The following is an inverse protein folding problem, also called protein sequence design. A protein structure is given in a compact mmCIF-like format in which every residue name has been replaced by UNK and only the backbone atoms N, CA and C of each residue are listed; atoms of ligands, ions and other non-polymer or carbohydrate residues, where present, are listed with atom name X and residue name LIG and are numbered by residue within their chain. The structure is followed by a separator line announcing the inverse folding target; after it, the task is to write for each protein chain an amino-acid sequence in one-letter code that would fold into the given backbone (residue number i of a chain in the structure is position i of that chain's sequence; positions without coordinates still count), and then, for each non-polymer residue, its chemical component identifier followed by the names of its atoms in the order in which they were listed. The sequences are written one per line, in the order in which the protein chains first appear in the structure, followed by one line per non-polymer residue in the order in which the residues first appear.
data_IF_972756486731
#
_entry.id   IF_972756486731
#
_cell.length_a   1.000
_cell.length_b   1.000
_cell.length_c   1.000
_cell.angle_alpha   90.00
_cell.angle_beta   90.00
_cell.angle_gamma   90.00
#
_symmetry.space_group_name_H-M   'P 1'
#
loop_
_entity.id
_entity.type
_entity.pdbx_description
1 polymer ?
#
# COMPACT_ATOMS: atom_id res chain seq x y z
N UNK A 1 35.94 62.97 19.04
CA UNK A 1 36.98 62.15 18.33
C UNK A 1 36.72 61.39 17.24
N UNK A 2 37.59 60.73 16.46
CA UNK A 2 37.36 59.98 15.12
C UNK A 2 36.12 60.10 13.97
N UNK A 3 36.30 60.19 13.01
CA UNK A 3 37.11 60.23 11.73
C UNK A 3 37.14 58.69 11.21
N UNK A 4 36.69 58.57 9.78
CA UNK A 4 36.33 57.64 9.16
C UNK A 4 35.23 58.32 8.37
N UNK A 5 35.48 59.26 6.95
CA UNK A 5 36.30 59.46 5.33
C UNK A 5 36.05 57.95 4.78
N UNK A 6 35.53 59.15 3.32
CA UNK A 6 34.91 57.88 1.66
C UNK A 6 36.70 57.84 1.53
N UNK A 7 36.50 56.57 0.34
CA UNK A 7 37.05 56.62 -1.17
C UNK A 7 36.24 55.64 -2.02
N UNK A 8 36.68 55.60 -3.41
CA UNK A 8 36.45 54.78 -4.43
C UNK A 8 37.97 54.04 -4.67
N UNK A 9 37.78 53.03 -5.48
CA UNK A 9 38.65 52.30 -6.73
C UNK A 9 39.53 50.86 -5.49
N UNK A 10 39.88 49.84 -6.04
CA UNK A 10 40.52 49.40 -7.61
C UNK A 10 39.87 48.00 -7.06
N UNK A 11 40.10 48.05 -8.93
CA UNK A 11 39.99 46.76 -9.34
C UNK A 11 40.77 46.50 -10.50
N UNK A 12 42.03 45.15 -10.41
CA UNK A 12 42.67 45.10 -11.30
C UNK A 12 43.15 43.58 -11.81
N UNK A 13 43.16 43.28 -12.68
CA UNK A 13 43.73 41.81 -13.02
C UNK A 13 44.55 40.94 -12.34
N UNK A 14 44.60 39.63 -12.38
CA UNK A 14 45.64 38.98 -12.42
C UNK A 14 45.36 37.44 -13.57
N UNK A 15 45.79 37.46 -14.01
CA UNK A 15 45.84 36.11 -15.43
C UNK A 15 46.97 34.95 -15.25
N UNK A 16 46.68 33.88 -15.52
CA UNK A 16 47.63 32.97 -14.76
C UNK A 16 48.00 32.07 -16.44
N UNK A 17 48.87 31.71 -16.88
CA UNK A 17 49.37 30.81 -17.94
C UNK A 17 49.93 29.81 -17.57
N UNK A 18 49.47 28.67 -17.89
CA UNK A 18 50.52 27.21 -17.82
C UNK A 18 50.72 26.73 -19.32
N UNK A 19 51.70 25.85 -19.68
CA UNK A 19 51.59 25.42 -20.91
C UNK A 19 51.98 24.12 -21.11
N UNK A 20 51.78 23.55 -22.11
CA UNK A 20 51.57 22.14 -22.36
C UNK A 20 52.90 21.55 -22.72
N UNK A 21 53.25 20.26 -22.21
CA UNK A 21 54.41 19.41 -22.55
C UNK A 21 54.10 18.48 -23.72
N UNK A 22 54.91 18.32 -24.89
CA UNK A 22 55.38 17.50 -25.59
C UNK A 22 55.93 16.13 -25.39
N UNK A 23 56.04 15.23 -25.42
CA UNK A 23 56.90 14.15 -25.11
C UNK A 23 57.06 12.94 -26.73
N UNK A 24 57.89 12.48 -27.27
CA UNK A 24 57.79 11.94 -28.27
C UNK A 24 57.75 10.14 -28.18
N UNK A 25 57.22 9.24 -28.66
CA UNK A 25 57.51 7.83 -28.79
C UNK A 25 57.70 7.67 -30.63
N UNK A 26 59.05 7.05 -30.88
CA UNK A 26 59.07 6.72 -32.38
C UNK A 26 57.94 5.35 -32.64
N UNK A 27 57.69 4.98 -34.02
CA UNK A 27 57.45 3.85 -34.87
C UNK A 27 58.59 2.42 -35.16
N UNK A 28 58.11 1.30 -34.72
CA UNK A 28 59.02 0.19 -35.41
C UNK A 28 57.70 -0.60 -36.24
N UNK A 29 57.94 -1.16 -37.20
CA UNK A 29 56.93 -2.16 -38.30
C UNK A 29 57.49 -3.40 -38.11
N UNK A 30 56.54 -4.11 -37.53
CA UNK A 30 56.53 -5.28 -38.41
C UNK A 30 54.81 -5.93 -38.50
N UNK A 31 54.66 -6.56 -39.31
CA UNK A 31 52.99 -6.99 -40.02
C UNK A 31 52.72 -8.07 -40.24
N UNK A 32 51.46 -8.28 -40.50
CA UNK A 32 50.67 -9.94 -41.10
C UNK A 32 50.44 -10.66 -39.86
N UNK A 33 48.89 -10.27 -40.22
CA UNK A 33 47.76 -11.41 -40.10
C UNK A 33 47.59 -12.25 -38.97
N UNK A 34 46.51 -12.33 -38.20
CA UNK A 34 45.62 -12.77 -37.95
C UNK A 34 44.21 -12.29 -37.53
N UNK A 35 42.66 -12.38 -37.53
CA UNK A 35 41.93 -11.91 -37.29
C UNK A 35 41.65 -12.36 -36.15
N UNK A 36 41.74 -12.31 -34.65
CA UNK A 36 40.94 -12.34 -33.71
C UNK A 36 41.07 -10.78 -32.34
N UNK A 37 40.10 -9.83 -32.84
CA UNK A 37 39.46 -8.84 -31.76
C UNK A 37 39.63 -9.68 -30.20
N UNK A 38 40.10 -9.16 -29.64
CA UNK A 38 40.31 -9.90 -28.02
C UNK A 38 38.74 -10.00 -27.58
N UNK A 39 37.99 -11.07 -27.71
CA UNK A 39 36.46 -10.96 -26.53
C UNK A 39 36.57 -10.70 -25.02
N UNK A 40 37.00 -9.35 -24.67
CA UNK A 40 36.93 -8.94 -23.47
C UNK A 40 36.03 -10.31 -22.81
N UNK A 41 36.67 -10.98 -21.75
CA UNK A 41 35.77 -12.37 -20.80
C UNK A 41 34.41 -11.40 -20.64
N UNK A 42 32.91 -11.78 -20.77
CA UNK A 42 32.21 -11.49 -19.98
C UNK A 42 31.92 -10.68 -19.15
N UNK A 43 32.06 -10.41 -18.70
CA UNK A 43 31.83 -9.71 -16.82
C UNK A 43 31.02 -11.03 -16.08
N UNK A 44 31.46 -11.84 -15.35
CA UNK A 44 30.61 -12.95 -14.78
C UNK A 44 29.34 -12.55 -14.33
N UNK A 45 28.17 -13.57 -15.40
CA UNK A 45 26.61 -13.29 -14.57
C UNK A 45 26.17 -12.92 -13.34
N UNK A 46 25.89 -11.79 -12.94
CA UNK A 46 25.54 -11.40 -12.20
C UNK A 46 24.21 -12.51 -10.98
N UNK A 47 25.33 -13.43 -10.46
CA UNK A 47 24.51 -14.16 -9.20
C UNK A 47 24.02 -13.72 -7.75
N UNK A 48 22.27 -13.27 -7.89
CA UNK A 48 21.75 -12.69 -6.65
C UNK A 48 22.00 -13.50 -5.77
N UNK A 49 22.53 -15.28 -5.44
CA UNK A 49 22.64 -16.01 -4.55
C UNK A 49 24.29 -15.55 -4.08
N UNK A 50 24.54 -15.52 -4.72
CA UNK A 50 26.31 -15.63 -4.30
C UNK A 50 26.62 -14.17 -3.83
N UNK A 51 25.70 -12.85 -4.24
CA UNK A 51 26.03 -11.62 -4.24
C UNK A 51 25.38 -11.49 -2.76
N UNK A 52 23.68 -12.58 -2.40
CA UNK A 52 23.25 -12.59 -0.88
C UNK A 52 24.52 -12.98 0.40
N UNK A 53 25.33 -14.06 -0.49
CA UNK A 53 26.01 -15.16 0.60
C UNK A 53 27.30 -13.87 1.10
N UNK A 54 27.90 -12.95 -0.15
CA UNK A 54 28.62 -12.44 -0.05
C UNK A 54 28.23 -11.15 1.30
N UNK A 55 27.05 -10.66 0.70
CA UNK A 55 25.84 -9.18 1.58
C UNK A 55 26.20 -9.88 3.52
N UNK A 56 25.88 -11.28 3.80
CA UNK A 56 25.47 -12.10 4.58
C UNK A 56 27.10 -12.84 5.51
N UNK A 57 28.25 -12.54 4.99
CA UNK A 57 28.91 -12.88 5.72
C UNK A 57 29.06 -14.55 5.65
N UNK A 58 28.44 -14.82 4.33
CA UNK A 58 27.99 -16.66 4.61
C UNK A 58 27.02 -17.09 5.38
N UNK A 59 26.81 -16.31 6.72
CA UNK A 59 26.09 -16.71 7.75
C UNK A 59 24.61 -17.86 7.77
N UNK A 60 23.96 -17.68 6.56
CA UNK A 60 22.83 -18.43 5.91
C UNK A 60 22.96 -19.36 5.01
N UNK A 61 24.26 -19.99 4.32
CA UNK A 61 24.35 -20.69 3.39
C UNK A 61 23.82 -21.90 3.02
N UNK A 62 23.57 -22.95 4.57
CA UNK A 62 22.98 -23.85 5.03
C UNK A 62 21.61 -23.81 5.36
N UNK A 63 20.75 -22.53 4.97
CA UNK A 63 19.89 -22.60 5.76
C UNK A 63 18.57 -22.53 4.33
N UNK A 64 16.88 -22.74 4.45
CA UNK A 64 16.24 -23.54 3.88
C UNK A 64 16.15 -22.64 2.58
N UNK A 65 16.22 -23.72 1.14
CA UNK A 65 16.13 -23.15 -0.12
C UNK A 65 15.19 -22.19 -0.41
N UNK A 66 14.07 -22.09 0.04
CA UNK A 66 12.84 -21.48 0.13
C UNK A 66 12.40 -21.50 1.23
N UNK A 67 11.54 -20.04 1.52
CA UNK A 67 10.85 -19.59 2.74
C UNK A 67 9.38 -19.35 2.29
N UNK A 68 8.66 -20.13 3.06
CA UNK A 68 7.24 -19.46 2.89
C UNK A 68 6.81 -18.14 2.83
N UNK A 69 6.26 -17.47 2.06
CA UNK A 69 5.04 -15.84 2.08
C UNK A 69 4.63 -15.90 3.49
N UNK A 70 4.23 -16.85 4.27
CA UNK A 70 3.86 -16.41 5.71
C UNK A 70 4.75 -16.41 6.73
N UNK A 71 6.37 -17.03 6.70
CA UNK A 71 7.08 -16.70 7.12
C UNK A 71 7.96 -15.44 6.99
N UNK A 72 8.18 -15.20 5.58
CA UNK A 72 8.87 -14.32 4.85
C UNK A 72 7.79 -12.52 5.19
N UNK A 73 6.35 -12.41 5.69
CA UNK A 73 5.60 -11.29 5.56
C UNK A 73 5.88 -11.25 7.23
N UNK A 74 6.01 -12.07 8.02
CA UNK A 74 6.30 -12.02 9.37
C UNK A 74 7.72 -11.31 9.81
N UNK A 75 9.00 -11.85 8.99
CA UNK A 75 9.98 -11.41 9.01
C UNK A 75 10.55 -9.68 8.40
N UNK A 76 9.81 -9.77 7.13
CA UNK A 76 10.12 -8.69 6.75
C UNK A 76 9.37 -7.48 7.32
N UNK A 77 7.95 -7.77 8.07
CA UNK A 77 7.53 -6.91 8.96
C UNK A 77 8.24 -6.21 10.24
N UNK A 78 8.37 -7.10 11.06
CA UNK A 78 9.31 -6.80 11.97
C UNK A 78 10.96 -6.26 11.79
N UNK A 79 11.46 -6.30 10.37
CA UNK A 79 12.91 -5.61 10.42
C UNK A 79 12.21 -3.98 9.37
N UNK A 80 11.52 -3.96 8.63
CA UNK A 80 11.10 -2.72 7.93
C UNK A 80 11.22 -0.75 8.72
N UNK A 81 10.99 -1.45 10.05
CA UNK A 81 10.99 0.10 10.85
C UNK A 81 12.34 0.07 10.62
N UNK A 82 13.20 -0.74 11.57
CA UNK A 82 14.72 -0.77 11.54
C UNK A 82 15.34 -0.42 10.05
N UNK A 83 14.94 -0.63 9.08
CA UNK A 83 15.61 -0.07 7.98
C UNK A 83 15.29 1.05 7.62
N UNK A 84 13.91 1.40 7.45
CA UNK A 84 13.61 3.16 7.34
C UNK A 84 14.66 3.87 8.42
N UNK A 85 14.79 3.50 9.90
CA UNK A 85 15.98 3.67 10.04
C UNK A 85 17.31 3.95 9.65
N UNK A 86 17.51 3.09 8.94
CA UNK A 86 19.22 2.73 8.85
C UNK A 86 18.80 3.70 7.55
N UNK A 87 18.28 3.45 6.83
CA UNK A 87 17.88 4.90 5.31
C UNK A 87 18.20 6.19 5.87
N UNK A 88 17.08 6.76 6.89
CA UNK A 88 17.14 8.14 7.36
C UNK A 88 18.80 8.42 8.05
N UNK A 89 19.44 7.38 8.56
CA UNK A 89 20.32 7.76 8.95
C UNK A 89 21.74 8.04 8.14
N UNK A 90 21.87 6.83 7.36
CA UNK A 90 22.72 7.13 6.34
C UNK A 90 22.72 8.10 5.13
N UNK A 91 20.98 8.48 4.91
CA UNK A 91 21.20 9.84 4.39
C UNK A 91 22.01 10.67 4.81
N UNK A 92 21.42 10.89 6.01
CA UNK A 92 21.82 12.16 7.15
C UNK A 92 23.38 12.23 7.29
N UNK A 93 23.95 11.38 7.04
CA UNK A 93 25.50 10.33 7.21
C UNK A 93 26.20 10.24 9.02
N UNK A 94 24.88 9.79 9.43
CA UNK A 94 24.73 9.35 10.97
C UNK A 94 25.15 7.95 10.56
N UNK A 95 26.14 7.39 11.91
CA UNK A 95 26.47 5.71 11.92
C UNK A 95 25.20 5.66 12.24
N UNK A 96 25.11 4.11 11.11
CA UNK A 96 24.14 3.13 11.24
C UNK A 96 24.84 2.08 12.40
N UNK A 97 24.02 1.03 13.74
CA UNK A 97 24.36 0.51 13.96
C UNK A 97 24.33 -1.09 13.29
N UNK A 98 25.22 -2.16 13.74
CA UNK A 98 25.63 -3.05 13.25
C UNK A 98 23.96 -4.03 13.44
N UNK A 99 23.45 -3.69 14.41
CA UNK A 99 21.99 -4.39 14.55
C UNK A 99 20.74 -3.64 13.45
N UNK A 100 21.27 -2.71 12.62
CA UNK A 100 21.02 -1.91 11.70
C UNK A 100 20.93 -3.01 10.33
N UNK A 101 22.36 -2.67 10.33
CA UNK A 101 22.93 -3.51 9.33
C UNK A 101 22.65 -5.31 9.44
N UNK A 102 22.45 -5.92 10.11
CA UNK A 102 22.00 -7.23 10.37
C UNK A 102 20.56 -7.38 10.09
N UNK A 103 19.49 -6.24 10.19
CA UNK A 103 18.04 -6.31 9.83
C UNK A 103 17.85 -6.30 8.46
N UNK A 104 18.94 -5.22 7.72
CA UNK A 104 19.04 -5.11 6.74
C UNK A 104 19.62 -6.10 5.63
N UNK A 105 20.10 -7.11 5.97
CA UNK A 105 21.24 -7.93 5.51
C UNK A 105 20.13 -9.15 5.26
N UNK A 106 19.37 -9.15 6.81
CA UNK A 106 17.98 -10.20 6.73
C UNK A 106 16.95 -9.73 5.91
N UNK A 107 16.63 -8.55 5.49
CA UNK A 107 15.58 -8.21 4.71
C UNK A 107 16.02 -8.71 3.21
N UNK A 108 16.91 -8.42 2.59
CA UNK A 108 17.18 -8.79 1.18
C UNK A 108 17.65 -9.84 0.90
N UNK A 109 18.09 -10.65 2.37
CA UNK A 109 18.18 -12.33 2.27
C UNK A 109 16.84 -13.05 2.06
N UNK A 110 15.85 -12.42 3.08
CA UNK A 110 14.69 -13.24 3.33
C UNK A 110 13.50 -12.91 2.02
N UNK A 111 14.18 -11.75 1.17
CA UNK A 111 13.29 -11.58 0.32
C UNK A 111 13.98 -12.62 -1.30
N UNK A 112 15.56 -12.40 -1.16
CA UNK A 112 15.95 -13.82 -2.30
C UNK A 112 15.82 -15.12 -1.83
N UNK A 113 15.00 -15.76 -1.12
CA UNK A 113 14.57 -16.92 -0.75
C UNK A 113 13.25 -16.71 -1.61
N UNK A 114 12.73 -16.31 -1.62
CA UNK A 114 11.09 -15.79 -2.18
C UNK A 114 11.31 -16.32 -3.82
N UNK A 115 10.72 -17.48 -4.48
CA UNK A 115 10.76 -17.24 -5.77
C UNK A 115 9.75 -16.51 -6.93
N UNK A 116 8.58 -16.39 -6.19
CA UNK A 116 7.66 -15.15 -6.52
C UNK A 116 7.03 -14.57 -5.26
N UNK A 117 6.64 -13.07 -5.69
CA UNK A 117 5.77 -12.57 -4.89
C UNK A 117 4.33 -12.12 -5.87
N UNK A 118 3.06 -11.65 -4.72
CA UNK A 118 2.06 -11.38 -5.39
C UNK A 118 1.56 -10.21 -5.21
N UNK A 119 1.44 -9.29 -6.58
CA UNK A 119 1.04 -7.50 -5.73
C UNK A 119 0.40 -6.99 -4.65
N UNK A 120 -0.22 -8.41 -4.33
CA UNK A 120 -1.28 -8.12 -2.91
C UNK A 120 0.10 -8.22 -1.69
N UNK A 121 1.09 -9.55 -1.31
CA UNK A 121 2.28 -9.79 -0.40
C UNK A 121 2.95 -7.85 -0.36
N UNK A 122 3.09 -8.04 -1.96
CA UNK A 122 4.17 -6.45 -2.19
C UNK A 122 3.30 -5.27 -1.54
N UNK A 123 1.90 -4.89 -2.09
CA UNK A 123 1.30 -3.61 -1.44
C UNK A 123 0.98 -4.11 -0.39
N UNK A 124 0.96 -5.16 1.03
CA UNK A 124 0.94 -5.08 2.27
C UNK A 124 2.45 -4.10 3.29
N UNK A 125 3.27 -4.74 2.18
CA UNK A 125 4.63 -4.62 2.72
C UNK A 125 6.00 -3.30 2.39
N UNK A 126 4.81 -2.92 1.35
CA UNK A 126 5.11 -1.47 0.47
C UNK A 126 6.60 -1.97 -0.21
N UNK A 127 6.98 -3.55 -1.11
CA UNK A 127 8.00 -3.85 -0.93
C UNK A 127 9.06 -3.05 -1.98
N UNK A 128 8.43 -2.33 -3.12
CA UNK A 128 9.06 -1.61 -4.29
C UNK A 128 9.30 -0.67 -3.52
N UNK A 129 9.01 0.15 -2.48
CA UNK A 129 9.60 1.38 -1.63
C UNK A 129 10.44 1.39 -1.01
N UNK A 130 10.77 0.02 -0.10
CA UNK A 130 11.60 -0.31 0.78
C UNK A 130 12.76 -0.62 -0.14
N UNK A 131 12.66 -1.41 -1.07
CA UNK A 131 13.41 -1.94 -2.16
C UNK A 131 14.44 -0.89 -2.70
N UNK A 132 13.54 0.11 -3.40
CA UNK A 132 13.81 1.06 -3.35
C UNK A 132 15.17 2.42 -2.34
N UNK A 133 14.72 2.05 -1.01
CA UNK A 133 15.75 2.63 -0.32
C UNK A 133 16.80 2.76 -0.69
N UNK A 134 17.54 1.30 -1.31
CA UNK A 134 18.68 0.41 -1.09
C UNK A 134 19.49 1.12 -2.61
N UNK A 135 18.69 1.26 -3.38
CA UNK A 135 18.80 1.52 -5.07
C UNK A 135 19.06 2.95 -5.15
N UNK A 136 18.43 4.28 -4.35
CA UNK A 136 18.31 5.76 -4.11
C UNK A 136 19.83 5.94 -3.35
N UNK A 137 21.01 6.65 -4.29
CA UNK A 137 22.39 7.15 -4.23
C UNK A 137 21.99 7.82 -2.85
N UNK A 138 21.19 8.69 -2.80
CA UNK A 138 20.60 9.82 -2.02
C UNK A 138 20.44 8.81 -0.06
N UNK A 139 20.60 8.01 0.11
CA UNK A 139 20.88 6.45 1.19
C UNK A 139 22.09 6.93 1.47
N UNK A 140 22.70 6.58 0.41
CA UNK A 140 24.38 6.55 1.10
C UNK A 140 24.47 4.91 1.41
N UNK A 141 23.59 3.85 0.86
CA UNK A 141 23.85 2.52 1.04
C UNK A 141 25.28 1.95 0.37
N UNK A 142 25.77 0.79 0.83
CA UNK A 142 26.79 0.45 0.07
C UNK A 142 26.45 -0.81 -1.04
N UNK A 143 27.35 -0.09 -2.19
CA UNK A 143 26.79 -0.82 -3.40
C UNK A 143 25.97 -2.08 -3.78
N UNK A 144 26.79 -2.75 -2.79
CA UNK A 144 26.05 -4.30 -3.05
C UNK A 144 24.76 -4.21 -2.64
N UNK A 145 24.12 -3.54 -1.90
CA UNK A 145 22.91 -3.11 -1.41
C UNK A 145 22.22 -2.98 -2.29
N UNK A 146 22.56 -2.06 -3.38
CA UNK A 146 22.04 -1.71 -4.65
C UNK A 146 21.58 -2.45 -5.15
N UNK A 147 22.95 -3.03 -6.22
CA UNK A 147 22.74 -4.45 -6.87
C UNK A 147 21.88 -4.98 -6.69
N UNK A 148 21.67 -5.70 -5.22
CA UNK A 148 20.83 -7.09 -4.60
C UNK A 148 20.03 -6.60 -4.90
N UNK A 149 19.45 -5.00 -4.68
CA UNK A 149 18.07 -4.45 -4.51
C UNK A 149 17.83 -4.34 -5.38
N UNK A 150 18.31 -4.27 -6.66
CA UNK A 150 17.57 -3.85 -8.18
C UNK A 150 17.49 -5.23 -8.28
N UNK A 151 18.60 -6.10 -8.52
CA UNK A 151 18.03 -7.85 -9.10
C UNK A 151 16.73 -8.36 -8.13
N UNK A 152 16.56 -7.97 -7.01
CA UNK A 152 15.30 -8.12 -6.31
C UNK A 152 13.98 -7.59 -7.24
N UNK A 153 14.36 -6.75 -7.36
CA UNK A 153 13.15 -5.63 -8.01
C UNK A 153 12.66 -6.49 -9.04
N UNK A 154 14.25 -6.73 -10.39
CA UNK A 154 13.60 -6.81 -11.22
C UNK A 154 13.31 -8.63 -11.29
N UNK A 155 13.75 -9.29 -10.67
CA UNK A 155 13.12 -10.65 -10.06
C UNK A 155 12.10 -10.61 -9.75
N UNK A 156 11.06 -9.74 -9.32
CA UNK A 156 9.73 -9.45 -8.22
C UNK A 156 8.94 -8.88 -10.12
N UNK A 157 9.64 -7.72 -10.85
CA UNK A 157 8.84 -6.86 -11.63
C UNK A 157 8.25 -8.01 -13.14
N UNK A 158 9.46 -8.91 -13.45
CA UNK A 158 9.14 -10.25 -14.61
C UNK A 158 8.43 -11.17 -13.96
N UNK A 159 8.30 -11.12 -12.56
CA UNK A 159 7.12 -12.59 -11.86
C UNK A 159 5.67 -11.63 -11.71
N UNK A 160 5.53 -10.84 -12.32
CA UNK A 160 4.44 -9.88 -12.50
C UNK A 160 3.92 -9.75 -10.38
N UNK A 161 4.63 -9.38 -9.88
CA UNK A 161 5.04 -9.88 -8.16
C UNK A 161 4.41 -8.06 -7.52
N UNK A 162 4.58 -6.60 -8.88
CA UNK A 162 4.43 -5.71 -7.95
C UNK A 162 3.12 -5.20 -8.77
N UNK A 163 2.89 -5.19 -9.86
CA UNK A 163 1.31 -4.85 -10.32
C UNK A 163 0.85 -5.89 -11.16
N UNK A 164 -0.67 -6.18 -11.25
CA UNK A 164 -1.71 -6.60 -11.81
C UNK A 164 -1.48 -6.36 -13.09
N UNK A 165 -0.92 -7.81 -14.33
CA UNK A 165 -1.15 -7.52 -15.46
C UNK A 165 -2.86 -7.36 -16.06
N UNK A 166 -3.17 -6.42 -16.37
CA UNK A 166 -4.25 -6.72 -17.38
C UNK A 166 -4.60 -8.13 -18.62
N UNK A 167 -5.70 -8.47 -18.03
CA UNK A 167 -5.76 -9.59 -18.98
C UNK A 167 -5.85 -9.17 -20.45
N UNK A 168 -4.91 -10.30 -21.46
CA UNK A 168 -4.80 -9.90 -22.61
C UNK A 168 -5.53 -9.88 -23.24
N UNK A 169 -6.17 -8.89 -24.14
CA UNK A 169 -7.00 -8.78 -25.17
C UNK A 169 -7.11 -9.42 -26.33
N UNK A 170 -7.29 -10.42 -25.92
CA UNK A 170 -7.55 -11.65 -27.15
C UNK A 170 -8.87 -10.88 -28.63
N UNK A 171 -8.40 -10.86 -29.66
CA UNK A 171 -9.47 -10.77 -30.94
C UNK A 171 -9.97 -11.96 -31.17
N UNK A 172 -11.64 -11.59 -31.05
CA UNK A 172 -12.53 -12.27 -32.18
C UNK A 172 -12.23 -13.65 -32.44
N UNK A 173 -13.77 -14.41 -33.13
CA UNK A 173 -13.58 -15.53 -33.64
C UNK A 173 -13.34 -16.89 -32.79
N UNK A 174 -13.95 -18.23 -33.14
CA UNK A 174 -15.49 -18.45 -33.46
C UNK A 174 -15.85 -19.09 -32.76
N UNK A 175 -17.53 -19.76 -33.53
CA UNK A 175 -18.82 -20.59 -33.06
C UNK A 175 -18.19 -22.18 -32.32
N UNK A 176 -18.25 -22.95 -31.53
CA UNK A 176 -19.60 -23.78 -31.32
C UNK A 176 -19.87 -24.48 -30.05
N UNK A 177 -21.27 -25.04 -29.90
CA UNK A 177 -21.78 -25.33 -28.49
C UNK A 177 -21.27 -26.77 -28.02
N UNK A 178 -21.30 -27.47 -26.80
CA UNK A 178 -22.05 -29.24 -26.36
C UNK A 178 -22.00 -29.40 -24.90
N UNK A 179 -22.52 -29.69 -24.55
CA UNK A 179 -23.60 -30.65 -23.07
C UNK A 179 -21.78 -30.97 -22.01
N UNK A 180 -22.46 -30.96 -21.40
CA UNK A 180 -22.67 -31.59 -19.80
C UNK A 180 -23.22 -32.54 -19.61
N UNK A 181 -22.10 -33.58 -18.73
CA UNK A 181 -22.29 -34.44 -17.94
C UNK A 181 -20.70 -34.66 -16.95
N UNK A 182 -21.04 -35.20 -15.61
CA UNK A 182 -21.93 -35.58 -14.19
C UNK A 182 -21.48 -37.11 -13.93
N UNK A 183 -20.43 -37.30 -12.84
CA UNK A 183 -20.61 -38.28 -11.72
C UNK A 183 -19.68 -38.04 -10.75
N UNK A 184 -19.80 -38.23 -9.25
CA UNK A 184 -19.66 -39.45 -8.85
C UNK A 184 -18.51 -40.18 -8.44
N UNK A 185 -18.06 -41.14 -7.83
CA UNK A 185 -18.60 -41.02 -6.06
C UNK A 185 -17.48 -41.54 -5.06
N UNK A 186 -17.77 -42.02 -3.88
CA UNK A 186 -17.27 -42.81 -2.93
C UNK A 186 -16.06 -41.62 -2.43
N UNK A 187 -15.94 -41.58 -0.90
CA UNK A 187 -15.71 -42.84 0.01
C UNK A 187 -14.74 -43.93 0.30
N UNK A 188 -14.25 -44.47 1.63
CA UNK A 188 -14.03 -44.37 2.67
C UNK A 188 -12.78 -45.10 3.68
N UNK A 189 -12.33 -45.10 4.81
CA UNK A 189 -12.05 -43.84 5.32
C UNK A 189 -11.09 -44.83 6.50
N UNK A 190 -10.82 -44.60 7.91
CA UNK A 190 -10.66 -44.89 9.16
C UNK A 190 -9.02 -44.73 9.66
N UNK A 191 -8.48 -44.98 10.34
CA UNK A 191 -7.60 -44.78 11.34
C UNK A 191 -7.11 -45.64 12.21
N UNK A 192 -6.08 -45.77 12.80
CA UNK A 192 -6.00 -45.80 14.23
C UNK A 192 -4.28 -44.83 15.17
N UNK A 193 -4.22 -43.91 15.94
CA UNK A 193 -3.60 -44.19 16.78
C UNK A 193 -1.35 -44.10 17.23
N UNK A 194 -1.44 -42.96 17.14
CA UNK A 194 0.06 -42.76 17.89
C UNK A 194 0.72 -41.50 18.74
N UNK A 195 0.92 -41.38 19.78
CA UNK A 195 1.22 -40.11 20.17
C UNK A 195 2.67 -39.63 20.61
N UNK A 196 2.94 -38.29 20.26
CA UNK A 196 3.84 -37.64 20.63
C UNK A 196 3.71 -36.35 20.21
N UNK A 197 3.53 -35.05 21.32
CA UNK A 197 3.36 -34.26 21.06
C UNK A 197 4.82 -33.28 21.77
N UNK A 198 5.20 -32.06 20.64
CA UNK A 198 5.75 -30.83 20.92
C UNK A 198 6.03 -29.80 19.61
N UNK A 199 5.40 -28.76 19.62
CA UNK A 199 6.46 -27.70 18.82
C UNK A 199 5.99 -27.89 17.42
N UNK A 200 5.09 -27.70 16.47
CA UNK A 200 4.48 -27.30 15.68
C UNK A 200 2.50 -26.46 15.84
N UNK A 201 2.83 -24.93 15.98
CA UNK A 201 1.47 -24.42 15.52
C UNK A 201 1.40 -23.75 14.99
N UNK A 202 0.57 -24.37 13.46
CA UNK A 202 0.02 -23.54 12.25
C UNK A 202 -0.75 -22.80 12.53
N UNK A 203 -0.08 -21.54 11.58
CA UNK A 203 -1.37 -20.33 11.62
C UNK A 203 -2.54 -20.43 11.31
N UNK A 204 -3.32 -20.39 12.58
CA UNK A 204 -5.05 -20.47 12.71
C UNK A 204 -5.93 -20.64 11.68
N UNK A 205 -6.04 -21.18 10.65
CA UNK A 205 -7.25 -20.84 9.72
C UNK A 205 -8.33 -20.33 10.38
N UNK A 206 -8.51 -19.19 9.91
CA UNK A 206 -9.68 -18.36 10.35
C UNK A 206 -10.99 -19.42 9.95
N UNK A 207 -11.60 -19.79 11.53
CA UNK A 207 -12.81 -21.09 10.83
C UNK A 207 -14.14 -19.45 10.97
N UNK A 208 -15.27 -20.29 9.85
CA UNK A 208 -16.61 -19.23 10.13
C UNK A 208 -16.86 -19.58 11.40
N UNK A 209 -17.37 -18.61 11.69
CA UNK A 209 -18.60 -18.44 13.06
C UNK A 209 -19.37 -19.61 13.32
N UNK A 210 -19.90 -20.07 14.47
CA UNK A 210 -21.25 -20.58 14.64
C UNK A 210 -22.66 -19.83 13.86
N UNK A 211 -23.17 -20.33 13.43
CA UNK A 211 -24.36 -19.71 12.60
C UNK A 211 -25.51 -18.98 13.47
N UNK A 212 -25.51 -19.17 14.87
CA UNK A 212 -26.18 -18.89 15.62
C UNK A 212 -25.53 -18.09 16.58
N UNK A 213 -24.48 -17.82 16.54
CA UNK A 213 -23.33 -16.94 17.35
C UNK A 213 -24.26 -15.09 17.43
N UNK A 214 -24.63 -14.77 18.52
CA UNK A 214 -25.33 -13.67 18.72
C UNK A 214 -24.76 -12.28 17.57
N UNK A 215 -23.31 -11.93 17.93
CA UNK A 215 -22.41 -11.16 17.09
C UNK A 215 -22.23 -11.61 15.78
N UNK A 216 -21.60 -12.39 15.40
CA UNK A 216 -21.46 -13.35 14.02
C UNK A 216 -21.81 -14.17 12.83
N UNK A 217 -22.49 -14.88 14.09
CA UNK A 217 -23.57 -16.12 12.94
C UNK A 217 -24.24 -14.94 12.04
N UNK A 218 -25.24 -15.91 11.47
CA UNK A 218 -26.29 -15.34 9.94
C UNK A 218 -27.25 -14.33 10.30
N UNK A 219 -27.58 -13.98 11.57
CA UNK A 219 -28.34 -13.19 11.95
C UNK A 219 -27.77 -12.01 12.45
N UNK A 220 -26.49 -11.99 12.58
CA UNK A 220 -25.49 -11.09 13.69
C UNK A 220 -25.38 -9.61 13.04
N UNK A 221 -24.86 -8.15 13.47
CA UNK A 221 -23.99 -7.75 13.18
C UNK A 221 -22.86 -7.80 11.92
N UNK A 222 -21.67 -8.76 12.52
CA UNK A 222 -20.71 -9.29 11.82
C UNK A 222 -21.38 -10.58 10.88
N UNK A 223 -22.61 -10.64 10.76
CA UNK A 223 -22.50 -12.34 9.21
C UNK A 223 -21.91 -11.90 8.80
N UNK A 224 -21.51 -13.22 7.87
CA UNK A 224 -21.14 -13.06 6.65
C UNK A 224 -19.61 -12.60 6.91
N UNK A 225 -18.82 -12.55 8.42
CA UNK A 225 -17.32 -12.15 8.55
C UNK A 225 -16.56 -12.96 9.44
N UNK A 226 -15.57 -13.90 9.30
CA UNK A 226 -14.42 -14.29 10.26
C UNK A 226 -13.51 -13.35 10.44
N UNK A 227 -13.24 -14.08 12.00
CA UNK A 227 -12.18 -13.12 13.06
C UNK A 227 -11.62 -14.92 13.02
N UNK A 228 -10.20 -14.21 14.13
CA UNK A 228 -9.23 -14.51 14.57
C UNK A 228 -8.85 -14.18 15.67
N UNK A 229 -9.72 -12.80 16.61
CA UNK A 229 -9.38 -12.07 17.48
C UNK A 229 -8.42 -11.21 16.80
N UNK A 230 -7.46 -11.43 15.88
CA UNK A 230 -6.51 -10.21 15.63
C UNK A 230 -6.90 -9.45 14.22
N UNK A 231 -7.40 -10.49 13.43
CA UNK A 231 -8.39 -10.22 11.87
C UNK A 231 -9.44 -10.07 11.75
N UNK A 232 -9.86 -9.32 10.74
CA UNK A 232 -11.33 -10.08 10.46
C UNK A 232 -11.30 -10.07 8.61
N UNK A 233 -11.98 -10.78 8.03
CA UNK A 233 -12.18 -10.77 6.87
C UNK A 233 -13.44 -11.25 6.35
N UNK A 234 -14.35 -11.14 4.91
CA UNK A 234 -14.93 -11.33 4.14
C UNK A 234 -14.86 -12.60 4.22
N UNK A 235 -16.41 -13.84 4.38
CA UNK A 235 -16.30 -15.00 4.20
C UNK A 235 -16.61 -14.94 2.71
N UNK A 236 -15.71 -15.77 1.64
CA UNK A 236 -15.82 -15.57 0.46
C UNK A 236 -17.07 -16.36 0.12
N UNK A 237 -17.56 -17.50 0.76
CA UNK A 237 -18.82 -17.85 0.57
C UNK A 237 -20.04 -17.49 0.87
N UNK A 238 -20.02 -16.00 1.46
CA UNK A 238 -21.17 -15.36 1.76
C UNK A 238 -22.19 -14.68 0.89
N UNK A 239 -23.19 -15.75 0.45
CA UNK A 239 -23.92 -14.97 -0.52
C UNK A 239 -24.68 -13.38 -0.95
N UNK A 240 -25.00 -12.84 0.71
CA UNK A 240 -25.60 -12.11 0.52
C UNK A 240 -24.68 -10.40 0.37
N UNK A 241 -23.87 -10.78 -0.23
CA UNK A 241 -22.53 -9.72 -0.29
C UNK A 241 -23.25 -8.53 -1.50
N UNK A 242 -23.46 -7.07 -0.64
CA UNK A 242 -23.89 -6.20 -1.83
C UNK A 242 -22.66 -5.81 -2.63
N UNK A 243 -22.94 -5.52 -4.27
CA UNK A 243 -22.00 -4.48 -4.80
C UNK A 243 -21.71 -3.46 -4.37
N UNK A 244 -20.66 -2.51 -4.51
CA UNK A 244 -20.57 -0.90 -3.46
C UNK A 244 -20.49 -0.33 -5.07
N UNK A 245 -20.45 -0.94 -6.40
CA UNK A 245 -20.16 -0.21 -7.41
C UNK A 245 -22.12 0.77 -8.35
N UNK A 246 -22.94 0.66 -7.15
CA UNK A 246 -23.59 1.01 -7.61
C UNK A 246 -23.81 2.54 -7.10
N UNK A 247 -24.61 4.03 -8.09
CA UNK A 247 -24.19 5.21 -6.96
C UNK A 247 -25.78 5.25 -6.80
N UNK A 248 -25.88 6.12 -5.59
CA UNK A 248 -26.86 6.96 -4.21
C UNK A 248 -26.89 5.78 -3.50
N UNK A 249 -28.30 5.57 -2.87
CA UNK A 249 -28.31 4.87 -1.82
C UNK A 249 -27.83 3.46 -1.80
N UNK A 250 -28.01 3.03 -2.84
CA UNK A 250 -27.13 1.59 -2.82
C UNK A 250 -28.61 0.40 -2.14
N UNK A 251 -29.55 0.71 -1.40
CA UNK A 251 -30.26 -0.08 -0.68
C UNK A 251 -29.97 0.57 1.02
N UNK A 252 -29.39 1.67 1.10
CA UNK A 252 -28.97 2.30 2.38
C UNK A 252 -30.27 3.25 2.57
N UNK A 253 -30.31 3.36 4.39
CA UNK A 253 -31.03 4.37 4.60
C UNK A 253 -30.04 4.84 5.70
N UNK A 254 -30.55 6.27 5.67
CA UNK A 254 -29.89 7.11 6.21
C UNK A 254 -29.64 7.19 8.08
N UNK A 255 -28.23 6.92 9.05
CA UNK A 255 -28.32 6.39 10.15
C UNK A 255 -28.32 4.64 10.09
N UNK A 256 -28.12 4.05 8.74
CA UNK A 256 -27.83 3.15 8.78
C UNK A 256 -25.99 2.98 9.42
N UNK A 257 -25.91 1.76 10.53
CA UNK A 257 -24.64 1.87 11.25
C UNK A 257 -23.68 0.54 10.76
N UNK A 258 -22.43 0.63 11.53
CA UNK A 258 -21.32 -1.13 11.31
C UNK A 258 -20.51 -0.49 12.62
N UNK A 259 -20.18 -1.59 12.85
CA UNK A 259 -19.04 -1.71 14.02
C UNK A 259 -17.70 -1.58 13.03
N UNK A 260 -17.48 -2.23 12.05
CA UNK A 260 -16.39 -2.12 11.23
C UNK A 260 -16.21 -1.66 9.81
N UNK A 261 -15.69 -1.15 8.93
CA UNK A 261 -15.56 -0.98 8.00
C UNK A 261 -15.84 -1.92 6.82
N UNK A 262 -15.09 -2.77 7.14
CA UNK A 262 -15.82 -4.35 6.37
C UNK A 262 -16.64 -5.28 6.32
N UNK A 263 -18.00 -4.69 7.03
CA UNK A 263 -19.24 -5.22 7.47
C UNK A 263 -19.67 -4.03 6.74
N UNK A 264 -19.73 -2.33 6.91
CA UNK A 264 -20.31 -1.90 5.61
C UNK A 264 -19.62 -2.09 3.86
N UNK A 265 -18.26 -2.74 3.53
CA UNK A 265 -18.45 -3.43 2.80
C UNK A 265 -19.04 -4.45 2.16
N UNK A 266 -19.48 -5.12 3.41
CA UNK A 266 -20.57 -6.35 3.46
C UNK A 266 -21.73 -5.85 2.80
N UNK A 267 -21.92 -4.97 3.20
CA UNK A 267 -23.34 -4.31 2.53
C UNK A 267 -23.30 -3.19 1.20
N UNK A 268 -22.42 -3.12 0.35
CA UNK A 268 -22.70 -2.39 -0.05
C UNK A 268 -21.70 -0.46 0.07
N UNK A 269 -22.43 -0.34 1.22
CA UNK A 269 -21.64 0.65 1.39
C UNK A 269 -20.58 1.32 0.95
N UNK A 270 -19.48 0.76 1.22
CA UNK A 270 -18.02 1.27 0.80
C UNK A 270 -17.35 0.26 0.23
N UNK A 271 -16.88 0.58 -1.11
CA UNK A 271 -15.79 -0.33 -1.63
C UNK A 271 -14.60 -0.70 -0.83
N UNK A 272 -14.08 -0.54 0.05
CA UNK A 272 -12.80 -0.88 1.16
C UNK A 272 -12.91 -1.12 2.59
N UNK A 273 -12.05 -1.91 2.52
CA UNK A 273 -12.33 -2.56 3.97
C UNK A 273 -11.60 -1.49 5.12
N UNK A 274 -10.24 -0.83 4.60
CA UNK A 274 -10.01 0.00 5.02
C UNK A 274 -9.51 1.78 4.44
N UNK A 275 -9.91 1.80 3.22
CA UNK A 275 -9.43 3.17 2.60
C UNK A 275 -10.29 4.01 2.07
N UNK A 276 -10.29 5.45 2.48
CA UNK A 276 -11.25 6.85 2.73
C UNK A 276 -12.10 6.74 1.61
N UNK A 277 -11.68 6.43 0.19
CA UNK A 277 -12.31 6.26 -0.99
C UNK A 277 -12.54 5.33 -1.90
N UNK A 278 -13.56 5.20 -2.26
CA UNK A 278 -14.23 3.96 -3.35
C UNK A 278 -14.95 4.58 -4.50
N UNK A 279 -14.48 4.21 -5.41
CA UNK A 279 -14.88 4.87 -7.46
C UNK A 279 -14.26 4.27 -7.98
N UNK A 280 -14.50 5.01 -9.24
CA UNK A 280 -14.00 4.75 -10.75
C UNK A 280 -13.42 6.02 -10.80
N UNK A 281 -12.00 6.32 -11.71
CA UNK A 281 -11.15 7.00 -11.99
C UNK A 281 -11.87 7.76 -12.94
N UNK A 282 -12.90 7.29 -13.60
CA UNK A 282 -13.69 7.94 -15.34
C UNK A 282 -14.70 8.12 -14.84
N UNK A 283 -15.61 7.68 -14.10
CA UNK A 283 -17.35 7.99 -13.92
C UNK A 283 -17.35 8.51 -12.35
N UNK A 284 -16.51 8.87 -11.16
CA UNK A 284 -16.78 9.39 -10.02
C UNK A 284 -16.60 8.25 -8.91
N UNK A 285 -16.26 8.81 -7.33
CA UNK A 285 -16.81 8.21 -6.16
C UNK A 285 -18.01 7.17 -6.14
N UNK A 286 -18.15 6.01 -5.48
CA UNK A 286 -19.46 5.73 -5.29
C UNK A 286 -19.84 6.43 -3.53
N UNK A 287 -18.02 6.35 -2.79
CA UNK A 287 -18.53 6.70 -1.18
C UNK A 287 -17.63 6.94 -0.65
N UNK A 288 -17.62 7.90 0.15
CA UNK A 288 -15.98 8.13 0.77
C UNK A 288 -16.63 7.88 2.25
N UNK A 289 -15.21 7.36 3.16
CA UNK A 289 -15.57 7.85 5.08
C UNK A 289 -14.95 8.59 5.44
N UNK A 290 -15.40 9.47 6.00
CA UNK A 290 -14.82 10.95 7.13
C UNK A 290 -14.39 10.02 8.25
N UNK A 291 -13.35 10.37 8.55
CA UNK A 291 -12.89 9.55 10.11
C UNK A 291 -11.17 10.46 10.42
N UNK A 292 -11.09 10.64 11.49
CA UNK A 292 -10.08 10.91 12.04
C UNK A 292 -8.57 11.28 11.54
N UNK A 293 -8.39 10.63 10.90
CA UNK A 293 -7.21 10.54 9.94
C UNK A 293 -6.75 11.98 9.62
N UNK A 294 -7.23 12.18 8.59
CA UNK A 294 -7.33 14.12 8.73
C UNK A 294 -7.88 15.10 9.15
N UNK A 295 -8.37 14.96 10.34
CA UNK A 295 -9.14 16.05 11.32
C UNK A 295 -8.35 16.96 11.09
N UNK A 296 -7.22 17.37 10.70
CA UNK A 296 -6.42 18.69 10.58
C UNK A 296 -6.50 19.36 9.22
N UNK A 297 -7.53 19.00 8.61
CA UNK A 297 -7.80 19.38 7.00
C UNK A 297 -8.94 19.31 6.22
N UNK A 298 -9.70 18.25 6.43
CA UNK A 298 -11.16 17.83 6.79
C UNK A 298 -12.01 19.00 7.61
N UNK A 299 -12.45 19.25 6.74
CA UNK A 299 -13.37 20.76 7.71
C UNK A 299 -15.12 20.31 7.41
N UNK A 300 -15.92 19.85 8.29
CA UNK A 300 -16.95 18.88 8.32
C UNK A 300 -18.13 19.90 9.43
N UNK A 301 -19.04 20.16 8.15
CA UNK A 301 -20.07 20.89 9.03
C UNK A 301 -21.67 20.05 8.95
N UNK A 302 -21.37 18.35 8.44
CA UNK A 302 -22.98 17.71 8.06
C UNK A 302 -22.86 17.80 6.94
N UNK A 303 -23.62 18.92 6.57
CA UNK A 303 -24.29 19.11 4.96
C UNK A 303 -23.24 19.84 3.93
N UNK A 304 -22.10 20.56 4.59
CA UNK A 304 -21.00 20.67 3.72
C UNK A 304 -19.72 20.08 4.00
N UNK A 305 -18.49 19.39 3.34
CA UNK A 305 -17.58 18.33 3.68
C UNK A 305 -16.32 19.08 2.61
N UNK A 306 -15.26 19.56 3.15
CA UNK A 306 -14.19 20.21 2.64
C UNK A 306 -13.33 18.57 2.46
N UNK A 307 -13.61 17.75 1.78
CA UNK A 307 -12.48 16.22 1.95
C UNK A 307 -11.29 16.36 1.54
N UNK A 308 -10.49 15.90 2.45
CA UNK A 308 -8.47 16.00 1.64
C UNK A 308 -8.46 14.53 0.49
N UNK A 309 -7.84 15.17 -0.60
CA UNK A 309 -7.07 13.96 -0.51
C UNK A 309 -6.13 12.98 -0.05
N UNK A 310 -5.92 11.88 -0.71
CA UNK A 310 -5.03 10.90 0.32
C UNK A 310 -3.34 11.12 0.39
N UNK A 311 -3.06 11.01 1.61
CA UNK A 311 -1.33 11.69 1.60
C UNK A 311 -1.36 13.10 2.28
N UNK A 312 -2.49 14.12 1.95
CA UNK A 312 -2.73 15.73 2.80
C UNK A 312 -1.64 16.09 3.74
N UNK A 313 -1.70 15.01 4.62
CA UNK A 313 -1.13 15.23 6.07
C UNK A 313 0.55 14.51 5.69
N UNK A 314 0.61 14.03 5.15
CA UNK A 314 2.71 13.19 4.78
C UNK A 314 2.96 14.43 4.21
N UNK A 315 2.40 14.98 3.12
CA UNK A 315 2.93 15.56 1.48
C UNK A 315 3.81 16.40 2.04
N UNK A 316 5.09 16.55 1.49
CA UNK A 316 5.48 18.00 0.82
C UNK A 316 6.04 18.27 -0.46
N UNK A 317 5.15 17.58 -0.81
CA UNK A 317 5.49 18.20 -2.51
C UNK A 317 4.97 19.40 -3.36
N UNK A 318 5.14 20.17 -4.14
CA UNK A 318 5.58 21.56 -4.67
C UNK A 318 4.29 21.76 -5.06
N UNK A 319 3.27 20.25 -5.52
CA UNK A 319 1.73 20.43 -5.91
C UNK A 319 1.40 19.09 -5.85
N UNK A 320 -0.19 19.05 -5.72
CA UNK A 320 -1.02 18.10 -5.12
C UNK A 320 -0.85 16.96 -6.09
N UNK A 321 -0.96 15.67 -5.32
CA UNK A 321 -1.24 14.43 -6.41
C UNK A 321 -2.55 14.19 -7.14
N UNK A 322 -2.13 14.37 -8.18
CA UNK A 322 -3.65 14.24 -9.09
C UNK A 322 -3.48 12.86 -9.55
N UNK A 323 -2.41 12.03 -9.26
CA UNK A 323 -2.55 10.51 -10.14
C UNK A 323 -2.92 9.81 -9.45
N UNK A 324 -3.02 9.78 -7.78
CA UNK A 324 -3.97 9.07 -7.23
C UNK A 324 -5.09 8.33 -7.03
N UNK A 325 -5.45 7.19 -6.91
CA UNK A 325 -6.64 6.72 -8.05
C UNK A 325 -7.99 7.67 -6.91
N UNK A 326 -7.20 7.29 -5.47
CA UNK A 326 -8.62 8.18 -5.17
C UNK A 326 -9.08 9.68 -5.19
N UNK A 327 -8.09 10.38 -5.54
CA UNK A 327 -7.69 11.90 -6.19
C UNK A 327 -8.42 12.10 -7.35
N UNK A 328 -8.20 10.81 -8.29
CA UNK A 328 -9.14 10.92 -9.42
C UNK A 328 -10.24 10.07 -9.57
N UNK A 329 -10.91 9.60 -8.48
CA UNK A 329 -12.38 9.13 -8.32
C UNK A 329 -13.03 10.16 -7.72
N UNK A 330 -12.22 11.36 -6.90
CA UNK A 330 -12.81 12.74 -6.38
C UNK A 330 -12.71 13.62 -7.55
N UNK A 331 -11.87 14.06 -8.87
CA UNK A 331 -11.64 14.68 -9.75
C UNK A 331 -12.76 14.33 -10.90
N UNK A 332 -13.17 12.91 -10.62
CA UNK A 332 -13.82 12.30 -11.84
C UNK A 332 -15.79 12.51 -11.42
N UNK A 333 -15.67 13.14 -10.33
CA UNK A 333 -16.93 13.31 -9.39
C UNK A 333 -17.12 14.58 -9.96
N UNK A 334 -16.42 15.44 -9.76
CA UNK A 334 -17.30 16.91 -10.25
C UNK A 334 -17.50 17.01 -11.47
N UNK A 335 -17.12 16.05 -12.62
CA UNK A 335 -17.18 16.53 -13.69
C UNK A 335 -18.39 15.34 -14.25
N UNK A 336 -18.79 14.19 -13.60
CA UNK A 336 -19.56 13.01 -13.83
C UNK A 336 -20.98 13.68 -12.65
N UNK A 337 -20.71 14.35 -11.86
CA UNK A 337 -21.72 14.80 -10.25
C UNK A 337 -22.59 13.45 -10.35
N UNK A 338 -21.90 12.54 -10.80
CA UNK A 338 -22.84 10.95 -9.43
C UNK A 338 -22.91 11.59 -8.34
N UNK A 339 -23.78 10.91 -7.51
CA UNK A 339 -24.04 11.02 -6.25
C UNK A 339 -23.22 10.06 -5.26
N UNK A 340 -22.50 10.60 -4.43
CA UNK A 340 -21.21 9.71 -3.16
C UNK A 340 -22.39 9.43 -2.03
N UNK A 341 -22.00 7.98 -2.13
CA UNK A 341 -21.82 7.73 -0.52
C UNK A 341 -21.57 8.29 0.84
N UNK A 342 -21.47 9.26 1.68
CA UNK A 342 -20.83 10.20 2.76
C UNK A 342 -21.16 9.02 3.77
N UNK A 343 -19.95 8.47 4.66
CA UNK A 343 -19.75 7.36 5.92
C UNK A 343 -19.51 8.31 6.57
N UNK A 344 -19.78 8.95 8.07
CA UNK A 344 -18.30 9.04 8.98
C UNK A 344 -18.47 7.92 10.34
N UNK A 345 -17.34 8.39 10.56
CA UNK A 345 -17.13 7.44 11.87
C UNK A 345 -16.92 8.18 13.52
N UNK A 346 -17.04 7.14 14.26
CA UNK A 346 -17.00 7.68 15.60
C UNK A 346 -15.40 8.56 15.85
N UNK A 347 -14.72 8.86 15.07
CA UNK A 347 -13.52 9.26 15.10
C UNK A 347 -13.50 10.65 14.25
N UNK A 348 -14.04 11.09 13.69
CA UNK A 348 -14.26 12.38 12.45
C UNK A 348 -14.26 13.47 13.66
N UNK A 349 -14.10 15.10 13.68
CA UNK A 349 -14.41 15.52 14.45
C UNK A 349 -15.78 15.95 14.15
N UNK A 350 -16.42 16.30 13.59
CA UNK A 350 -18.12 16.85 13.76
C UNK A 350 -18.89 16.53 14.81
N UNK A 351 -19.72 17.23 15.18
CA UNK A 351 -20.32 17.12 16.37
C UNK A 351 -21.53 15.99 15.92
N UNK A 352 -22.20 16.03 14.75
CA UNK A 352 -23.07 15.43 14.70
C UNK A 352 -22.45 13.81 14.06
N UNK A 353 -21.26 13.58 14.44
CA UNK A 353 -20.62 12.03 14.44
C UNK A 353 -21.17 11.03 15.24
N UNK A 354 -21.28 10.15 14.73
CA UNK A 354 -22.41 8.63 15.40
C UNK A 354 -21.16 8.39 16.80
N UNK A 355 -21.34 7.94 17.85
CA UNK A 355 -21.39 7.76 18.88
C UNK A 355 -20.53 6.68 18.72
N UNK A 356 -20.10 5.66 18.03
CA UNK A 356 -19.54 4.52 17.86
C UNK A 356 -19.65 3.87 16.03
N UNK A 357 -18.70 3.19 15.57
CA UNK A 357 -18.11 2.81 14.45
C UNK A 357 -17.98 3.68 13.35
N UNK A 358 -19.28 3.41 12.39
CA UNK A 358 -19.82 4.34 11.41
C UNK A 358 -21.12 4.27 11.24
N UNK A 359 -21.56 5.13 10.72
CA UNK A 359 -22.68 5.59 10.10
C UNK A 359 -22.68 6.43 8.50
N UNK A 360 -23.86 6.22 7.97
CA UNK A 360 -24.39 6.01 6.54
C UNK A 360 -25.22 7.86 6.64
N UNK A 361 -24.55 8.72 6.23
CA UNK A 361 -25.18 10.20 6.29
C UNK A 361 -25.66 10.77 5.29
N UNK A 362 -26.04 9.88 3.87
CA UNK A 362 -26.69 10.29 2.74
C UNK A 362 -25.84 10.41 1.36
N UNK A 363 -26.57 10.93 0.82
CA UNK A 363 -25.80 11.19 -0.76
C UNK A 363 -25.26 13.03 -0.42
N UNK A 364 -24.27 12.96 -1.46
CA UNK A 364 -23.45 14.13 -1.34
C UNK A 364 -22.73 14.57 -2.90
N UNK A 365 -22.95 15.57 -3.54
CA UNK A 365 -21.89 15.55 -4.81
C UNK A 365 -20.73 16.52 -4.49
N UNK A 366 -19.79 16.38 -5.49
CA UNK A 366 -18.26 16.93 -5.44
C UNK A 366 -18.92 18.31 -6.43
N UNK A 367 -19.16 19.27 -5.36
CA UNK A 367 -18.90 20.85 -6.44
C UNK A 367 -18.03 21.54 -6.94
N UNK A 368 -17.39 21.65 -5.90
CA UNK A 368 -15.52 22.19 -5.98
C UNK A 368 -14.47 21.39 -5.64
N UNK A 369 -12.85 21.91 -6.18
CA UNK A 369 -11.86 21.56 -5.74
C UNK A 369 -10.86 22.54 -5.85
N UNK A 370 -10.80 22.88 -4.18
CA UNK A 370 -9.07 23.86 -4.20
C UNK A 370 -7.62 23.12 -4.09
N UNK A 371 -6.57 24.12 -4.20
CA UNK A 371 -5.59 23.51 -4.13
C UNK A 371 -5.45 23.72 -2.26
N UNK A 372 -4.87 23.10 -1.21
CA UNK A 372 -4.56 23.55 0.20
C UNK A 372 -2.89 23.21 0.57
N UNK A 373 -2.53 23.86 1.11
CA UNK A 373 -0.93 23.44 1.75
C UNK A 373 -1.17 23.03 3.57
N UNK A 374 -0.23 22.12 3.62
CA UNK A 374 -0.08 21.30 4.83
C UNK A 374 0.87 22.38 6.00
N UNK A 375 0.89 21.82 7.07
CA UNK A 375 2.41 22.89 7.79
C UNK A 375 3.65 22.81 7.30
N UNK A 376 3.63 21.73 6.73
CA UNK A 376 5.59 21.55 5.81
C UNK A 376 5.11 22.13 4.54
N UNK A 377 4.02 23.00 4.39
CA UNK A 377 4.14 23.71 2.93
C UNK A 377 3.92 22.68 1.72
N UNK A 378 3.62 21.35 1.78
CA UNK A 378 2.90 20.73 0.88
C UNK A 378 1.70 20.48 0.45
N UNK A 379 1.70 20.53 -0.43
CA UNK A 379 0.12 21.08 -1.80
C UNK A 379 -0.60 19.43 -1.47
N UNK A 380 -1.66 19.57 -1.35
CA UNK A 380 -2.94 19.03 -1.36
C UNK A 380 -4.24 19.10 -2.25
N UNK A 381 -5.15 17.85 -2.41
CA UNK A 381 -6.61 18.82 -3.00
C UNK A 381 -7.44 18.56 -1.92
N UNK A 382 -8.28 19.67 -1.72
CA UNK A 382 -9.80 19.67 -1.08
C UNK A 382 -10.71 19.85 -1.81
N UNK A 383 -11.46 18.46 -1.74
CA UNK A 383 -12.98 18.77 -2.33
C UNK A 383 -13.88 19.27 -1.73
N UNK A 384 -14.95 20.47 -2.25
CA UNK A 384 -16.24 20.46 -1.20
C UNK A 384 -17.10 19.06 -1.80
N UNK A 385 -17.97 18.71 -0.79
CA UNK A 385 -18.60 17.77 -0.79
C UNK A 385 -20.05 18.22 -0.45
N UNK A 386 -21.08 18.89 -1.10
CA UNK A 386 -22.32 19.27 -0.41
C UNK A 386 -23.39 18.28 -0.93
N UNK A 387 -24.41 17.96 0.14
CA UNK A 387 -25.36 17.23 0.63
C UNK A 387 -26.42 17.52 -0.03
N UNK A 388 -26.75 16.39 -1.26
CA UNK A 388 -27.85 15.95 -1.85
C UNK A 388 -29.22 16.44 -1.15
N UNK A 389 -29.76 17.29 -1.67
CA UNK A 389 -31.25 17.21 -1.03
C UNK A 389 -32.70 17.14 -1.11
N UNK A 390 -33.43 17.08 -0.48
CA UNK A 390 -34.96 16.12 -0.49
C UNK A 390 -34.55 14.63 0.10
N UNK A 391 -33.34 14.33 0.35
CA UNK A 391 -33.35 13.23 1.50
C UNK A 391 -33.40 13.51 3.01
N UNK A 392 -34.07 12.41 3.93
CA UNK A 392 -33.77 12.44 5.27
C UNK A 392 -32.32 13.39 5.76
N UNK A 393 -32.97 14.33 7.18
CA UNK A 393 -32.11 14.69 7.89
C UNK A 393 -30.84 13.41 8.08
N UNK A 394 -29.59 14.04 8.56
CA UNK A 394 -28.89 13.20 8.94
C UNK A 394 -29.07 12.99 10.64
N UNK A 395 -29.30 11.34 11.06
CA UNK A 395 -29.83 10.94 12.15
C UNK A 395 -28.50 10.88 13.04
N UNK A 396 -28.19 11.77 13.96
CA UNK A 396 -27.05 12.55 14.40
C UNK A 396 -27.07 11.49 16.27
N UNK A 397 -28.51 11.14 16.01
CA UNK A 397 -28.49 9.82 17.44
C UNK A 397 -28.17 8.69 16.94
N UNK A 398 -27.48 8.37 16.35
CA UNK A 398 -27.44 6.84 15.81
C UNK A 398 -25.89 6.80 15.74
N UNK A 399 -25.54 5.25 16.11
CA UNK A 399 -25.98 4.19 16.48
C UNK A 399 -26.55 4.69 18.27
N UNK A 400 -27.81 4.07 18.59
CA UNK A 400 -28.16 3.86 19.88
C UNK A 400 -27.49 2.86 20.88
N UNK A 401 -27.49 3.11 21.87
CA UNK A 401 -27.20 2.74 23.16
C UNK A 401 -27.44 1.39 23.04
N UNK A 402 -28.37 0.15 22.73
CA UNK A 402 -28.51 -1.11 22.16
C UNK A 402 -27.71 -1.62 21.12
N UNK A 403 -27.13 -1.05 19.95
CA UNK A 403 -26.32 -1.13 18.93
C UNK A 403 -24.61 -0.97 19.46
N UNK A 404 -24.45 0.42 20.24
CA UNK A 404 -23.27 1.05 20.84
C UNK A 404 -22.65 -1.00 21.64
N UNK A 405 -23.72 -0.78 22.62
CA UNK A 405 -23.39 -2.57 23.13
C UNK A 405 -23.00 -3.43 22.73
N UNK A 406 -23.63 -3.53 21.39
CA UNK A 406 -23.39 -4.59 20.39
C UNK A 406 -22.09 -4.28 19.63
N UNK A 407 -21.58 -3.41 19.79
CA UNK A 407 -20.59 -3.21 18.98
C UNK A 407 -18.76 -3.08 19.44
N UNK A 408 -19.70 -3.13 20.94
CA UNK A 408 -18.39 -2.89 22.17
C UNK A 408 -17.98 -4.49 21.96
N UNK A 409 -19.07 -5.85 21.67
CA UNK A 409 -18.94 -6.96 21.45
C UNK A 409 -18.22 -7.78 20.34
N UNK A 410 -17.95 -7.15 19.12
CA UNK A 410 -17.24 -6.71 18.41
C UNK A 410 -15.86 -7.38 18.73
N UNK A 411 -15.11 -6.55 19.77
CA UNK A 411 -13.96 -7.17 20.34
C UNK A 411 -13.76 -8.56 21.09
N UNK A 412 -14.60 -8.85 21.55
CA UNK A 412 -14.75 -10.29 21.63
C UNK A 412 -14.66 -11.43 21.34
N UNK A 413 -14.78 -11.63 19.81
CA UNK A 413 -14.45 -12.46 18.74
C UNK A 413 -15.95 -13.65 18.90
N UNK A 414 -15.41 -14.58 18.67
CA UNK A 414 -17.01 -15.75 18.94
C UNK A 414 -15.98 -17.64 18.85
#
# INVERSE_FOLDING_TARGET
MRLSHSLKKQFSQITLQIEPEETSTDFVDSGADESTSPVSPEPPAFNLQDAINELTDFKYIDAPKEIDQTEALKTLSSVQGTIRMAAVKSKGRRPVSEEEWDKAKLFLYTLSRLNRITPDFSKKLSLKTYLELFTKPEHNFPPLYSTISKALIDKFQAGDGFEERPPPQLSISTKTSINKRKSKDDKTAISPKGHKRSKDEPSELIKPPPPDHPIWGRNGIMRGLMTNGSSTKLDPSYPNKVDFKVYGHNGLTNGDCWPKQIAALRDGAHGSSMGGISGSTTTGAYSVVISGTYDEFDLDSGHTVHYSSPGAKETSAKEANRTNTGTQCLLASLSSQNPIRVLRTAKCRWDGRPTAGYRYDGLYRAVSVAQRANAKLGKFLSFELVRVEGQEGIRVGRPGVGEVGRFEKVREGY
#
